data_IF_795866138399
#
_entry.id   IF_795866138399
#
_cell.length_a   1.000
_cell.length_b   1.000
_cell.length_c   1.000
_cell.angle_alpha   90.00
_cell.angle_beta   90.00
_cell.angle_gamma   90.00
#
_symmetry.space_group_name_H-M   'P 1'
#
loop_
_entity.id
_entity.type
_entity.pdbx_description
1 polymer ?
#
# COMPACT_ATOMS: atom_id res chain seq x y z
N UNK A 1 13.63 -17.36 -12.90
CA UNK A 1 14.28 -17.49 -11.56
C UNK A 1 15.62 -17.09 -12.14
N UNK A 2 16.06 -16.19 -11.47
CA UNK A 2 17.67 -15.97 -11.34
C UNK A 2 18.85 -17.21 -11.57
N UNK A 3 19.32 -17.73 -12.36
CA UNK A 3 20.31 -18.98 -12.00
C UNK A 3 21.68 -18.48 -11.43
N UNK A 4 22.35 -19.05 -10.58
CA UNK A 4 23.79 -18.71 -10.23
C UNK A 4 24.70 -20.23 -10.86
N UNK A 5 25.89 -19.84 -11.17
CA UNK A 5 26.80 -20.74 -12.00
C UNK A 5 27.40 -20.69 -10.72
N UNK A 6 28.34 -22.41 -10.20
CA UNK A 6 29.28 -22.60 -9.41
C UNK A 6 30.41 -22.85 -10.32
N UNK A 7 31.47 -22.69 -10.39
CA UNK A 7 32.35 -23.15 -11.06
C UNK A 7 33.30 -24.24 -10.03
N UNK A 8 33.50 -25.57 -10.94
CA UNK A 8 34.84 -26.43 -10.10
C UNK A 8 35.99 -26.10 -9.22
N UNK A 9 36.32 -24.76 -9.26
CA UNK A 9 36.83 -24.17 -8.34
C UNK A 9 36.30 -23.28 -7.09
N UNK A 10 35.22 -23.66 -7.06
CA UNK A 10 34.19 -22.75 -6.16
C UNK A 10 34.27 -21.67 -6.29
N UNK A 11 34.37 -20.91 -7.47
CA UNK A 11 33.99 -18.87 -7.90
C UNK A 11 32.25 -19.57 -8.10
N UNK A 12 31.84 -18.59 -7.83
CA UNK A 12 30.55 -18.12 -8.04
C UNK A 12 30.06 -16.77 -8.27
N UNK A 13 29.55 -16.38 -9.80
CA UNK A 13 29.00 -15.31 -10.58
C UNK A 13 27.67 -15.02 -10.09
N UNK A 14 27.52 -14.04 -9.12
CA UNK A 14 26.26 -13.23 -9.05
C UNK A 14 25.96 -12.61 -10.17
N UNK A 15 24.35 -12.53 -10.84
CA UNK A 15 24.06 -11.67 -11.43
C UNK A 15 23.92 -10.02 -11.21
N UNK A 16 24.09 -9.41 -11.81
CA UNK A 16 24.89 -7.77 -11.94
C UNK A 16 23.59 -7.19 -10.89
N UNK A 17 22.47 -7.52 -10.63
CA UNK A 17 20.94 -6.85 -9.80
C UNK A 17 21.19 -7.32 -8.53
N UNK A 18 21.40 -8.92 -8.63
CA UNK A 18 21.68 -9.51 -7.22
C UNK A 18 22.79 -8.77 -6.82
N UNK A 19 24.22 -9.16 -7.09
CA UNK A 19 25.56 -7.67 -6.69
C UNK A 19 25.13 -6.62 -6.15
N UNK A 20 24.41 -6.01 -6.86
CA UNK A 20 24.09 -4.38 -6.59
C UNK A 20 23.35 -4.62 -5.37
N UNK A 21 22.00 -5.67 -5.26
CA UNK A 21 21.35 -5.46 -3.90
C UNK A 21 22.34 -5.69 -2.66
N UNK A 22 23.04 -6.49 -2.70
CA UNK A 22 23.64 -7.32 -1.69
C UNK A 22 25.19 -6.27 -1.31
N UNK A 23 25.72 -5.36 -2.94
CA UNK A 23 26.38 -4.71 -2.40
C UNK A 23 27.72 -5.16 -2.36
N UNK A 24 29.11 -4.93 -2.26
CA UNK A 24 30.66 -5.30 -2.09
C UNK A 24 30.91 -5.55 -1.19
N UNK A 25 31.12 -6.85 -1.10
CA UNK A 25 31.68 -7.21 0.90
C UNK A 25 31.53 -8.88 0.85
N UNK A 26 32.50 -9.00 1.90
CA UNK A 26 32.30 -10.81 2.48
C UNK A 26 30.77 -11.17 2.64
N UNK A 27 30.59 -12.48 2.17
CA UNK A 27 29.52 -13.24 2.29
C UNK A 27 29.73 -14.25 3.08
N UNK A 28 29.18 -14.34 4.51
CA UNK A 28 29.03 -15.68 5.11
C UNK A 28 27.96 -16.44 4.52
N UNK A 29 28.87 -17.57 5.14
CA UNK A 29 27.96 -19.05 4.80
C UNK A 29 27.29 -18.98 5.88
N UNK A 30 25.63 -19.08 5.89
CA UNK A 30 24.76 -19.08 6.94
C UNK A 30 24.27 -20.77 7.03
N UNK A 31 24.24 -21.90 6.15
CA UNK A 31 23.59 -22.43 6.12
C UNK A 31 24.31 -23.12 4.53
N UNK A 32 24.22 -24.57 4.09
CA UNK A 32 24.41 -25.53 3.10
C UNK A 32 24.34 -27.09 2.99
N UNK A 33 23.78 -27.89 2.41
CA UNK A 33 23.65 -29.20 1.67
C UNK A 33 23.80 -29.38 0.19
N UNK A 34 23.23 -30.27 0.04
CA UNK A 34 23.44 -30.84 -0.78
C UNK A 34 22.35 -30.34 -2.25
N UNK A 35 21.32 -29.84 -1.11
CA UNK A 35 20.39 -29.07 -2.11
C UNK A 35 20.37 -27.64 -1.75
N UNK A 36 20.90 -27.30 -0.68
CA UNK A 36 20.62 -25.52 -0.74
C UNK A 36 22.12 -24.46 0.05
N UNK A 37 21.86 -23.79 -0.25
CA UNK A 37 23.60 -22.49 -0.09
C UNK A 37 22.50 -21.41 0.07
N UNK A 38 22.81 -21.26 1.65
CA UNK A 38 21.92 -19.96 2.29
C UNK A 38 23.27 -18.98 2.58
N UNK A 39 23.75 -18.00 1.85
CA UNK A 39 25.15 -17.03 2.24
C UNK A 39 24.05 -15.56 2.69
N UNK A 40 24.68 -14.58 3.65
CA UNK A 40 24.30 -13.53 3.96
C UNK A 40 25.95 -11.98 4.06
N UNK A 41 25.54 -10.71 4.05
CA UNK A 41 26.61 -10.20 4.16
C UNK A 41 27.08 -10.41 5.31
N UNK A 42 28.33 -10.58 5.89
CA UNK A 42 29.07 -10.96 6.76
C UNK A 42 28.70 -10.54 8.20
N UNK A 43 28.46 -9.06 8.13
CA UNK A 43 27.87 -8.53 9.42
C UNK A 43 26.36 -8.60 9.83
N UNK A 44 25.60 -9.31 8.71
CA UNK A 44 24.40 -9.44 8.68
C UNK A 44 23.99 -11.08 9.12
N UNK A 45 24.76 -11.82 8.82
CA UNK A 45 25.02 -13.34 8.82
C UNK A 45 24.74 -13.74 10.06
N UNK A 46 25.08 -12.73 11.06
CA UNK A 46 24.49 -13.29 13.03
C UNK A 46 22.76 -13.42 12.79
N UNK A 47 22.34 -14.49 13.62
CA UNK A 47 21.25 -14.79 13.98
C UNK A 47 20.55 -14.88 12.87
N UNK A 48 20.80 -15.17 11.58
CA UNK A 48 19.92 -15.42 10.63
C UNK A 48 19.42 -17.00 10.45
N UNK A 49 18.56 -17.43 11.19
CA UNK A 49 17.73 -18.44 11.18
C UNK A 49 16.63 -19.11 9.88
N UNK A 50 15.77 -17.83 9.48
CA UNK A 50 15.21 -18.12 8.08
C UNK A 50 15.02 -17.48 7.19
N UNK A 51 15.06 -17.47 6.19
CA UNK A 51 14.93 -16.73 5.08
C UNK A 51 14.43 -17.15 3.90
N UNK A 52 13.49 -16.50 2.88
CA UNK A 52 12.92 -16.89 1.89
C UNK A 52 12.55 -15.79 1.19
N UNK A 53 11.27 -16.74 0.48
CA UNK A 53 10.73 -15.30 -0.85
C UNK A 53 9.06 -15.62 -0.69
N UNK A 54 8.08 -14.23 -0.29
CA UNK A 54 6.95 -14.00 -0.19
C UNK A 54 6.30 -15.08 -1.72
N UNK A 55 4.81 -15.50 -1.55
CA UNK A 55 4.30 -16.41 -2.73
C UNK A 55 4.08 -17.63 -2.32
N UNK A 56 4.74 -18.84 -2.10
CA UNK A 56 4.09 -19.84 -1.84
C UNK A 56 4.01 -20.17 -0.36
N UNK A 57 4.47 -19.05 0.53
CA UNK A 57 4.32 -18.92 1.74
C UNK A 57 3.88 -17.52 1.80
N UNK A 58 2.55 -17.08 2.48
CA UNK A 58 1.73 -15.97 3.20
C UNK A 58 2.44 -15.44 3.96
N UNK A 59 2.21 -13.91 4.43
CA UNK A 59 2.90 -13.54 5.59
C UNK A 59 1.79 -13.85 6.84
N UNK A 60 0.50 -14.41 6.41
CA UNK A 60 -0.23 -15.09 7.32
C UNK A 60 0.52 -16.57 8.05
N UNK A 61 0.82 -17.20 7.03
CA UNK A 61 1.62 -18.40 7.38
C UNK A 61 2.53 -18.07 8.58
N UNK A 62 3.89 -17.16 7.73
CA UNK A 62 4.78 -16.44 8.64
C UNK A 62 4.66 -16.07 10.21
N UNK A 63 3.59 -15.49 10.16
CA UNK A 63 3.39 -14.28 11.49
C UNK A 63 2.49 -15.26 12.23
N UNK A 64 1.85 -16.80 11.25
CA UNK A 64 1.29 -18.10 12.16
C UNK A 64 2.29 -19.00 13.27
N UNK A 65 3.32 -19.23 11.97
CA UNK A 65 4.61 -19.97 12.82
C UNK A 65 5.60 -19.13 13.58
N UNK A 66 5.93 -17.87 13.63
CA UNK A 66 6.47 -16.95 14.91
C UNK A 66 5.14 -17.23 16.24
N UNK A 67 4.07 -16.87 15.77
CA UNK A 67 3.25 -16.90 17.24
C UNK A 67 2.97 -18.22 17.42
N UNK A 68 2.65 -18.97 16.67
CA UNK A 68 2.84 -20.79 17.52
C UNK A 68 3.77 -21.27 18.35
N UNK A 69 4.83 -20.81 17.87
CA UNK A 69 6.40 -21.48 18.14
C UNK A 69 7.23 -20.57 19.59
N UNK A 70 5.93 -19.10 19.62
CA UNK A 70 6.78 -18.76 20.50
C UNK A 70 8.33 -18.03 20.29
N UNK A 71 8.55 -17.32 18.75
CA UNK A 71 9.78 -17.13 18.18
C UNK A 71 9.95 -15.40 18.83
N UNK A 72 11.21 -15.41 19.23
CA UNK A 72 11.57 -14.04 19.65
C UNK A 72 12.66 -13.72 18.47
N UNK A 73 12.76 -12.61 17.96
CA UNK A 73 13.24 -11.97 17.12
C UNK A 73 12.84 -10.80 16.50
N UNK A 74 13.69 -10.67 14.99
CA UNK A 74 13.36 -9.68 14.19
C UNK A 74 13.38 -10.36 12.45
N UNK A 75 11.93 -9.89 12.16
CA UNK A 75 11.58 -10.35 10.98
C UNK A 75 11.32 -8.67 9.86
N UNK A 76 12.57 -9.39 8.69
CA UNK A 76 12.57 -8.29 8.24
C UNK A 76 12.02 -8.54 6.71
N UNK A 77 10.80 -7.59 6.09
CA UNK A 77 10.73 -7.93 5.19
C UNK A 77 11.08 -6.95 3.66
N UNK A 78 11.27 -7.44 3.07
CA UNK A 78 12.26 -6.53 1.75
C UNK A 78 11.22 -6.52 0.29
N UNK A 79 10.50 -5.86 0.06
CA UNK A 79 9.59 -5.08 -1.12
C UNK A 79 10.70 -4.21 -2.18
N UNK A 80 10.25 -4.24 -3.45
CA UNK A 80 10.28 -3.49 -4.69
C UNK A 80 10.27 -1.77 -4.27
N UNK A 81 9.31 -1.25 -2.99
CA UNK A 81 9.63 0.16 -2.66
C UNK A 81 9.84 0.55 -1.45
N UNK A 82 10.67 -0.51 -0.74
CA UNK A 82 10.74 -0.26 0.49
C UNK A 82 10.96 -1.91 1.50
N UNK A 83 10.91 -1.82 2.82
CA UNK A 83 10.68 -2.57 4.09
C UNK A 83 10.34 -2.69 5.24
N UNK A 84 9.93 -3.45 5.79
CA UNK A 84 9.19 -3.40 6.92
C UNK A 84 9.84 -4.32 7.98
N UNK A 85 10.03 -4.09 9.38
CA UNK A 85 10.40 -5.00 10.26
C UNK A 85 9.35 -5.06 11.26
N UNK A 86 8.98 -6.74 11.68
CA UNK A 86 8.74 -6.63 12.92
C UNK A 86 9.37 -7.38 14.03
N UNK A 87 9.04 -6.89 15.03
CA UNK A 87 9.93 -7.37 16.22
C UNK A 87 8.55 -8.56 17.04
N UNK A 88 9.71 -9.58 17.01
CA UNK A 88 8.97 -10.69 18.07
C UNK A 88 9.42 -10.52 19.11
N UNK A 89 8.21 -10.96 20.70
CA UNK A 89 9.10 -11.49 21.68
C UNK A 89 7.63 -12.66 22.00
N UNK A 90 8.83 -13.88 22.29
CA UNK A 90 7.73 -14.78 22.69
C UNK A 90 6.25 -14.96 21.65
N UNK A 91 6.33 -14.84 21.11
CA UNK A 91 5.48 -14.96 19.47
C UNK A 91 4.11 -14.25 19.35
N UNK A 92 4.97 -12.49 20.02
CA UNK A 92 3.72 -11.84 20.30
C UNK A 92 4.43 -10.21 19.35
N UNK A 93 4.26 -10.05 18.19
CA UNK A 93 4.46 -8.87 17.84
C UNK A 93 4.89 -7.25 19.10
N UNK A 94 5.84 -7.03 18.96
CA UNK A 94 5.83 -5.95 19.72
C UNK A 94 6.24 -4.20 19.50
N UNK A 95 6.44 -4.57 18.44
CA UNK A 95 7.05 -2.97 17.72
C UNK A 95 7.25 -3.42 16.17
N UNK A 96 6.96 -2.37 15.10
CA UNK A 96 7.15 -2.48 13.89
C UNK A 96 7.47 -1.10 13.39
N UNK A 97 8.87 -1.65 11.92
CA UNK A 97 9.06 -0.03 11.38
C UNK A 97 9.17 -0.31 9.85
N UNK A 98 8.97 0.82 9.27
CA UNK A 98 8.81 0.59 7.78
C UNK A 98 9.55 1.95 7.09
N UNK A 99 10.40 1.50 6.06
CA UNK A 99 10.45 2.60 5.34
C UNK A 99 9.55 3.14 4.32
N UNK A 100 8.24 3.05 3.77
CA UNK A 100 6.99 3.85 3.49
C UNK A 100 6.97 4.54 4.34
N UNK A 101 6.78 5.86 3.25
CA UNK A 101 6.72 7.38 3.73
C UNK A 101 5.39 7.47 4.71
N UNK A 102 4.38 6.84 3.58
CA UNK A 102 3.16 6.97 4.05
C UNK A 102 2.61 6.49 5.09
N UNK A 103 3.47 5.34 5.89
CA UNK A 103 3.09 4.70 7.33
C UNK A 103 3.81 5.19 8.47
N UNK A 104 5.29 6.49 8.17
CA UNK A 104 5.29 7.02 9.14
C UNK A 104 4.60 7.36 10.02
N UNK A 105 5.22 7.68 11.21
CA UNK A 105 4.57 8.11 12.64
C UNK A 105 3.58 9.44 12.34
N UNK A 106 4.21 10.59 11.80
CA UNK A 106 3.92 11.64 11.34
C UNK A 106 2.66 11.86 10.36
N UNK A 107 2.78 10.94 9.34
CA UNK A 107 1.33 11.03 8.46
C UNK A 107 0.64 9.95 9.39
N UNK A 108 0.53 8.84 9.99
CA UNK A 108 -0.42 8.44 10.94
C UNK A 108 -1.27 8.98 12.06
N UNK A 109 0.20 10.46 12.89
CA UNK A 109 -0.75 11.12 13.69
C UNK A 109 -1.54 12.53 12.71
N UNK A 110 -1.66 12.75 11.57
CA UNK A 110 -2.02 13.78 10.54
C UNK A 110 -3.33 12.69 10.37
N UNK A 111 -3.27 11.32 9.73
CA UNK A 111 -4.68 10.78 9.86
C UNK A 111 -5.48 10.87 11.13
N UNK A 112 -4.70 10.37 11.94
CA UNK A 112 -5.88 10.89 13.03
C UNK A 112 -6.14 11.91 13.18
N UNK A 113 -5.98 13.13 12.93
CA UNK A 113 -6.11 14.68 12.65
C UNK A 113 -5.45 15.04 14.44
N UNK A 114 -4.66 14.41 14.69
CA UNK A 114 -3.68 14.96 16.16
C UNK A 114 -2.76 15.81 15.94
N UNK A 115 -2.13 15.84 14.42
CA UNK A 115 -1.62 17.17 13.96
C UNK A 115 -1.66 17.78 12.73
N UNK A 116 -1.75 19.28 12.03
CA UNK A 116 -1.86 19.88 11.33
C UNK A 116 -0.65 19.33 10.40
N UNK A 117 -0.95 19.57 9.04
CA UNK A 117 -0.22 19.60 8.21
C UNK A 117 1.41 20.63 7.81
N UNK A 118 1.39 21.78 8.12
CA UNK A 118 2.20 22.72 8.54
C UNK A 118 3.11 22.23 10.06
N UNK A 119 2.27 22.19 10.75
CA UNK A 119 3.23 21.68 12.23
C UNK A 119 4.12 20.18 11.74
N UNK A 120 3.68 19.25 11.08
CA UNK A 120 4.46 18.11 10.82
C UNK A 120 5.18 18.80 9.92
N UNK A 121 5.29 19.51 8.78
CA UNK A 121 6.31 19.87 8.17
C UNK A 121 7.36 20.26 8.50
N UNK A 122 6.78 21.17 9.99
CA UNK A 122 7.98 22.23 10.54
C UNK A 122 8.74 21.24 11.27
N UNK A 123 7.94 20.02 12.05
CA UNK A 123 8.85 18.96 12.80
C UNK A 123 9.34 18.57 11.98
N UNK A 124 9.54 17.95 10.82
CA UNK A 124 10.27 17.33 9.95
C UNK A 124 11.45 18.14 9.44
N UNK A 125 11.10 19.06 9.37
CA UNK A 125 12.11 20.00 8.96
C UNK A 125 13.44 20.20 10.34
N UNK A 126 12.83 19.91 11.71
CA UNK A 126 13.77 20.24 12.52
C UNK A 126 14.42 18.58 13.29
N UNK A 127 13.70 17.55 12.61
CA UNK A 127 14.13 16.21 12.66
C UNK A 127 15.25 15.81 12.12
N UNK A 128 15.22 16.67 10.86
CA UNK A 128 16.45 16.54 10.18
C UNK A 128 18.01 16.04 11.09
N UNK A 129 18.36 15.05 11.19
CA UNK A 129 20.11 14.62 12.03
C UNK A 129 19.47 13.92 13.16
N UNK A 130 18.34 14.15 14.01
CA UNK A 130 17.83 13.55 15.10
C UNK A 130 17.25 12.74 15.33
N UNK A 131 16.83 12.49 14.54
CA UNK A 131 15.33 10.80 14.43
C UNK A 131 14.16 10.80 15.41
N UNK A 132 14.32 11.89 16.02
CA UNK A 132 13.11 12.28 17.13
C UNK A 132 11.76 13.12 16.65
N UNK A 133 11.09 12.90 15.56
CA UNK A 133 10.10 13.55 15.63
C UNK A 133 8.66 13.34 16.36
N UNK A 134 8.42 12.51 17.25
CA UNK A 134 7.71 12.52 18.00
C UNK A 134 7.93 12.87 19.13
N UNK A 135 9.17 13.56 19.62
CA UNK A 135 9.69 14.28 20.47
C UNK A 135 9.32 15.45 20.23
N UNK A 136 10.03 15.81 19.00
CA UNK A 136 9.76 17.42 18.70
C UNK A 136 8.42 17.61 18.48
N UNK A 137 7.58 17.08 18.15
CA UNK A 137 6.02 17.43 18.16
C UNK A 137 5.18 17.67 19.28
N UNK A 138 6.02 16.89 20.36
CA UNK A 138 5.59 16.98 21.68
C UNK A 138 5.76 18.31 22.57
N UNK A 139 7.41 17.95 22.16
CA UNK A 139 8.58 19.37 22.85
C UNK A 139 7.66 20.49 22.68
N UNK A 140 7.08 20.95 21.15
CA UNK A 140 6.56 21.99 20.12
C UNK A 140 5.23 21.81 21.16
N UNK A 141 4.25 21.39 21.72
CA UNK A 141 3.16 21.06 22.06
C UNK A 141 2.10 20.58 21.20
N UNK A 142 2.55 20.60 20.00
CA UNK A 142 1.69 20.35 18.71
C UNK A 142 0.97 18.91 19.08
N UNK A 143 1.26 17.77 19.70
CA UNK A 143 0.74 17.15 20.07
C UNK A 143 0.91 16.63 21.50
N UNK A 144 0.28 15.99 21.96
CA UNK A 144 -0.08 14.81 23.52
C UNK A 144 0.42 14.04 23.63
N UNK A 145 1.37 13.65 24.45
CA UNK A 145 1.92 12.27 24.38
C UNK A 145 1.03 11.37 24.35
N UNK A 146 -0.29 11.28 25.16
CA UNK A 146 -1.38 9.82 24.84
C UNK A 146 -1.34 9.57 23.75
N UNK A 147 -1.47 10.98 22.58
CA UNK A 147 -1.93 11.44 21.47
C UNK A 147 -0.76 10.39 20.34
N UNK A 148 0.83 10.71 20.77
CA UNK A 148 1.31 10.06 19.94
C UNK A 148 1.63 8.56 20.73
N UNK A 149 1.24 8.63 21.75
CA UNK A 149 1.24 6.80 22.13
C UNK A 149 0.48 6.40 21.23
N UNK A 150 -0.72 6.47 20.81
CA UNK A 150 -1.84 5.94 20.50
C UNK A 150 -1.55 6.34 18.96
N UNK A 151 -1.03 7.04 18.12
CA UNK A 151 -1.04 6.89 17.03
C UNK A 151 0.48 5.72 16.75
N UNK A 152 1.62 5.68 17.74
CA UNK A 152 2.79 4.94 17.37
C UNK A 152 1.70 3.61 17.43
N UNK A 153 1.18 3.42 18.04
CA UNK A 153 0.36 1.86 18.10
C UNK A 153 -0.28 1.95 17.19
N UNK A 154 -1.15 2.64 16.35
CA UNK A 154 -2.07 2.78 15.25
C UNK A 154 -1.21 2.40 14.32
N UNK A 155 -0.29 3.17 13.94
CA UNK A 155 1.46 2.65 13.13
C UNK A 155 1.70 1.48 12.96
N UNK A 156 1.85 0.61 14.27
CA UNK A 156 1.96 -0.72 14.23
C UNK A 156 1.29 -1.76 13.65
N UNK A 157 -0.19 -1.42 14.24
CA UNK A 157 -1.14 -1.72 13.69
C UNK A 157 -1.40 -2.02 12.29
N UNK A 158 -1.30 -0.46 11.53
CA UNK A 158 -0.98 -0.57 10.08
C UNK A 158 0.26 -1.08 8.93
N UNK A 159 1.76 -1.05 9.71
CA UNK A 159 2.29 -1.69 9.29
C UNK A 159 2.26 -2.83 9.13
N UNK A 160 1.38 -3.97 9.68
CA UNK A 160 1.24 -5.67 10.24
C UNK A 160 -0.04 -5.68 9.12
N UNK A 161 -1.08 -4.24 9.32
CA UNK A 161 -2.00 -5.16 8.17
C UNK A 161 -2.19 -5.08 6.66
N UNK A 162 -0.94 -3.90 6.31
CA UNK A 162 -0.33 -3.73 5.24
C UNK A 162 0.22 -4.96 4.63
N UNK A 163 1.04 -5.53 5.42
CA UNK A 163 1.38 -6.52 5.01
C UNK A 163 1.08 -7.72 4.34
N UNK A 164 -0.01 -7.53 4.62
CA UNK A 164 -1.01 -8.74 4.22
C UNK A 164 -1.44 -7.95 2.73
N UNK A 165 -1.50 -7.43 2.25
CA UNK A 165 -1.40 -6.83 0.65
C UNK A 165 -0.69 -7.18 0.12
N UNK A 166 0.87 -7.40 0.49
CA UNK A 166 1.71 -7.86 0.06
C UNK A 166 1.99 -9.35 -0.62
N UNK A 167 2.02 -9.51 -1.61
CA UNK A 167 1.92 -11.22 -2.75
C UNK A 167 3.07 -10.85 -2.96
N UNK A 168 4.29 -10.32 -2.97
CA UNK A 168 5.79 -11.02 -3.74
C UNK A 168 6.26 -10.10 -2.85
N UNK A 169 7.66 -10.68 -2.33
CA UNK A 169 8.97 -9.95 -1.46
C UNK A 169 9.65 -10.88 -0.57
N UNK A 170 10.84 -10.77 -0.48
CA UNK A 170 11.59 -11.52 0.41
C UNK A 170 11.89 -11.15 1.66
N UNK A 171 12.00 -11.86 2.95
CA UNK A 171 11.93 -11.95 4.26
C UNK A 171 13.13 -12.92 4.75
N UNK A 172 14.14 -12.11 5.84
CA UNK A 172 14.84 -12.87 6.29
C UNK A 172 14.90 -12.70 8.00
N UNK A 173 14.82 -13.50 8.60
CA UNK A 173 14.47 -13.95 10.40
C UNK A 173 15.83 -13.60 11.19
N UNK A 174 16.07 -12.96 12.26
CA UNK A 174 17.08 -13.26 13.05
C UNK A 174 16.70 -13.11 14.28
N UNK A 175 17.15 -14.43 15.65
CA UNK A 175 16.55 -14.90 16.78
C UNK A 175 17.56 -13.90 17.77
N UNK A 176 19.03 -13.69 17.29
CA UNK A 176 19.86 -12.59 18.37
C UNK A 176 19.25 -11.24 17.81
N UNK A 177 18.78 -10.44 17.61
CA UNK A 177 18.19 -9.13 17.46
C UNK A 177 17.20 -8.63 18.44
N UNK A 178 18.05 -7.96 19.20
CA UNK A 178 16.87 -7.17 20.12
C UNK A 178 16.86 -6.07 19.56
N UNK A 179 15.37 -5.27 19.90
CA UNK A 179 15.12 -4.41 19.25
C UNK A 179 16.05 -2.86 20.10
N UNK A 180 16.67 -2.06 19.83
CA UNK A 180 16.93 -0.70 20.04
C UNK A 180 15.94 -0.20 21.44
N UNK A 181 16.16 0.10 22.42
CA UNK A 181 15.44 0.33 23.42
C UNK A 181 14.41 1.82 23.44
N UNK A 182 14.92 2.52 22.40
CA UNK A 182 14.33 3.49 21.73
C UNK A 182 12.82 3.39 21.56
N UNK A 183 12.34 2.12 21.10
CA UNK A 183 11.12 2.34 20.56
C UNK A 183 10.02 1.57 21.40
N UNK A 184 9.16 2.56 21.48
CA UNK A 184 7.67 1.98 22.18
C UNK A 184 7.78 0.12 22.02
N UNK A 185 7.38 -0.35 23.08
CA UNK A 185 6.96 -1.76 22.88
C UNK A 185 5.26 -1.80 23.64
N UNK A 186 4.43 -2.71 22.59
CA UNK A 186 3.31 -2.80 22.59
C UNK A 186 3.17 -4.31 23.14
N UNK A 187 2.01 -4.30 23.80
CA UNK A 187 1.55 -5.77 24.07
C UNK A 187 0.31 -5.52 22.44
N UNK A 188 1.06 -6.66 21.37
CA UNK A 188 -0.68 -6.59 20.31
C UNK A 188 -0.57 -8.30 20.47
N UNK A 189 -1.97 -9.04 20.43
CA UNK A 189 -1.64 -10.16 20.54
C UNK A 189 -1.44 -10.25 18.79
N UNK A 190 -0.38 -10.74 18.51
CA UNK A 190 -0.58 -11.53 17.21
C UNK A 190 -1.67 -12.28 16.02
N UNK A 191 -1.94 -13.09 17.47
CA UNK A 191 -3.39 -13.95 16.51
C UNK A 191 -4.44 -13.26 16.41
N UNK A 192 -4.62 -11.98 16.65
CA UNK A 192 -5.93 -10.89 16.52
C UNK A 192 -5.55 -10.07 15.14
N UNK A 193 -4.16 -9.40 15.48
CA UNK A 193 -3.26 -8.93 14.41
C UNK A 193 -3.40 -9.51 12.75
N UNK A 194 -3.60 -11.13 12.76
CA UNK A 194 -3.55 -12.04 11.72
C UNK A 194 -4.80 -12.03 11.58
N UNK A 195 -6.19 -12.20 12.41
CA UNK A 195 -7.14 -12.63 11.60
C UNK A 195 -7.93 -11.24 11.36
N UNK A 196 -7.68 -9.90 11.85
CA UNK A 196 -8.18 -9.00 11.46
C UNK A 196 -6.99 -8.42 10.19
N UNK A 197 -6.06 -8.66 10.07
CA UNK A 197 -5.62 -8.62 8.51
C UNK A 197 -5.69 -9.46 7.19
N UNK A 198 -6.33 -10.58 7.28
CA UNK A 198 -7.21 -11.53 6.28
C UNK A 198 -8.38 -11.15 6.41
N UNK A 199 -9.16 -10.65 7.90
CA UNK A 199 -10.51 -10.00 7.39
C UNK A 199 -10.38 -8.19 6.39
N UNK A 200 -9.37 -7.27 6.67
CA UNK A 200 -9.27 -6.80 5.76
C UNK A 200 -8.84 -6.64 4.08
N UNK A 201 -8.02 -7.93 3.97
CA UNK A 201 -7.63 -7.73 2.51
C UNK A 201 -8.90 -9.09 1.70
N UNK A 202 -9.90 -9.55 2.78
CA UNK A 202 -11.73 -10.01 1.86
C UNK A 202 -12.25 -8.33 2.08
N UNK A 203 -12.18 -8.13 2.69
CA UNK A 203 -13.56 -6.72 3.00
C UNK A 203 -12.59 -5.88 1.76
N UNK A 204 -11.58 -5.04 1.33
CA UNK A 204 -10.99 -4.17 0.56
C UNK A 204 -11.69 -5.09 -1.07
N UNK A 205 -11.57 -6.09 -1.08
CA UNK A 205 -11.98 -6.76 -2.69
C UNK A 205 -13.34 -6.47 -2.95
N UNK A 206 -14.21 -6.24 -1.95
CA UNK A 206 -15.63 -5.79 -1.92
C UNK A 206 -15.55 -4.18 -2.16
N UNK A 207 -14.87 -4.02 -0.89
CA UNK A 207 -14.76 -2.12 -1.63
C UNK A 207 -14.20 -1.86 -2.50
N UNK A 208 -14.00 -2.22 -3.74
CA UNK A 208 -13.17 -1.98 -4.63
C UNK A 208 -14.50 -2.07 -5.32
N UNK A 209 -15.79 -3.22 -5.73
CA UNK A 209 -16.47 -3.14 -6.28
C UNK A 209 -17.56 -1.52 -6.11
N UNK A 210 -17.66 -0.69 -5.22
CA UNK A 210 -18.19 0.58 -5.04
C UNK A 210 -17.21 1.68 -5.00
N UNK A 211 -16.25 1.61 -4.41
CA UNK A 211 -15.10 2.22 -4.35
C UNK A 211 -13.97 1.76 -5.80
N UNK A 212 -13.60 2.76 -7.02
CA UNK A 212 -13.00 1.51 -7.66
C UNK A 212 -11.22 2.50 -7.50
N UNK A 213 -11.14 3.76 -7.11
CA UNK A 213 -9.58 4.23 -6.55
C UNK A 213 -10.11 5.67 -6.04
N UNK A 214 -9.23 6.02 -5.27
CA UNK A 214 -8.92 6.71 -3.69
C UNK A 214 -8.93 8.01 -4.50
N UNK A 215 -8.79 8.25 -5.78
CA UNK A 215 -9.17 9.11 -6.81
C UNK A 215 -10.51 9.93 -7.21
N UNK A 216 -11.16 8.54 -7.32
CA UNK A 216 -12.55 8.83 -6.99
C UNK A 216 -13.50 9.74 -6.47
N UNK A 217 -14.34 10.49 -6.58
CA UNK A 217 -15.27 11.52 -6.41
C UNK A 217 -16.68 11.35 -5.49
N UNK A 218 -16.52 11.21 -4.42
CA UNK A 218 -18.07 10.87 -3.94
C UNK A 218 -19.01 11.65 -4.16
N UNK A 219 -20.40 11.03 -4.58
CA UNK A 219 -21.37 12.23 -4.64
C UNK A 219 -22.68 11.50 -3.88
N UNK A 220 -23.37 12.79 -3.41
CA UNK A 220 -24.29 12.16 -2.32
C UNK A 220 -25.82 12.20 -3.06
N UNK A 221 -27.02 10.70 -3.46
CA UNK A 221 -27.62 10.73 -3.77
C UNK A 221 -29.13 11.38 -3.01
N UNK A 222 -28.87 12.26 -2.32
CA UNK A 222 -29.94 12.76 -2.19
C UNK A 222 -31.44 11.70 -0.95
N UNK A 223 -30.57 11.37 -0.80
CA UNK A 223 -31.42 10.00 0.27
C UNK A 223 -31.02 10.99 1.75
N UNK A 224 -32.45 10.87 2.81
CA UNK A 224 -32.79 10.94 3.74
C UNK A 224 -31.65 10.39 4.78
N UNK A 225 -30.92 11.39 5.65
CA UNK A 225 -29.54 10.09 6.32
C UNK A 225 -29.82 10.22 7.81
N UNK A 226 -31.28 10.95 8.47
CA UNK A 226 -31.42 10.52 9.96
C UNK A 226 -31.39 9.54 10.71
N UNK A 227 -31.84 8.25 10.20
CA UNK A 227 -31.29 6.77 10.61
C UNK A 227 -29.55 6.32 10.81
N UNK A 228 -28.90 6.92 10.06
CA UNK A 228 -27.21 6.87 10.08
C UNK A 228 -26.61 7.28 11.44
N UNK A 229 -25.55 6.51 11.81
CA UNK A 229 -24.89 6.53 12.51
C UNK A 229 -23.96 8.11 12.45
N UNK A 230 -23.87 8.52 13.72
CA UNK A 230 -22.96 9.92 13.67
C UNK A 230 -22.07 10.13 12.80
N UNK A 231 -21.12 9.21 13.18
CA UNK A 231 -19.90 9.19 12.08
C UNK A 231 -20.23 9.26 10.24
N UNK A 232 -20.98 8.14 10.07
CA UNK A 232 -21.31 8.08 8.89
C UNK A 232 -22.56 9.50 8.29
N UNK A 233 -23.18 10.15 9.08
CA UNK A 233 -23.69 11.59 8.72
C UNK A 233 -22.95 12.74 8.79
N UNK A 234 -21.58 12.69 9.38
CA UNK A 234 -20.49 13.53 9.47
C UNK A 234 -20.07 13.29 7.78
N UNK A 235 -19.77 12.30 7.28
CA UNK A 235 -19.00 11.86 6.09
C UNK A 235 -19.74 12.14 5.01
N UNK A 236 -20.71 12.00 5.32
CA UNK A 236 -21.86 12.56 4.47
C UNK A 236 -21.76 14.23 4.14
N UNK A 237 -21.88 14.96 5.27
CA UNK A 237 -21.81 16.28 5.10
C UNK A 237 -20.50 16.70 4.68
N UNK A 238 -19.45 16.29 4.59
CA UNK A 238 -18.33 16.55 3.70
C UNK A 238 -18.03 16.18 2.82
N UNK A 239 -19.18 15.27 2.23
CA UNK A 239 -19.64 14.52 0.88
C UNK A 239 -20.59 15.81 0.05
N UNK A 240 -21.52 15.96 0.72
CA UNK A 240 -22.28 17.42 0.25
C UNK A 240 -21.57 18.31 0.16
N UNK A 241 -20.79 18.89 0.47
CA UNK A 241 -19.60 20.10 0.85
C UNK A 241 -18.71 20.39 0.07
N UNK A 242 -18.47 19.44 -0.94
CA UNK A 242 -17.63 19.82 -2.07
C UNK A 242 -17.50 18.76 -2.95
N UNK A 243 -16.66 18.72 -4.14
CA UNK A 243 -15.91 17.68 -4.87
C UNK A 243 -14.84 17.37 -4.64
N UNK A 244 -14.66 16.40 -3.02
CA UNK A 244 -13.48 16.32 -2.48
C UNK A 244 -13.31 14.87 -2.69
N UNK A 245 -12.03 14.43 -3.71
CA UNK A 245 -11.81 12.54 -3.90
C UNK A 245 -11.61 12.13 -2.80
N UNK A 246 -11.65 10.76 -2.52
CA UNK A 246 -12.00 9.64 -1.42
C UNK A 246 -10.82 10.34 -0.61
N UNK A 247 -9.48 10.12 -1.11
CA UNK A 247 -8.13 10.32 -0.46
C UNK A 247 -8.53 11.60 0.53
N UNK A 248 -8.93 12.52 -0.06
CA UNK A 248 -9.08 13.63 0.48
C UNK A 248 -10.12 14.02 1.62
N UNK A 249 -11.74 13.27 1.32
CA UNK A 249 -12.70 12.87 2.46
C UNK A 249 -12.12 12.28 3.54
N UNK A 250 -11.56 11.20 3.39
CA UNK A 250 -10.99 10.28 4.53
C UNK A 250 -10.00 10.91 5.31
N UNK A 251 -9.16 12.16 4.54
CA UNK A 251 -8.25 13.18 5.48
C UNK A 251 -8.75 13.93 6.11
N UNK A 252 -9.85 14.36 5.75
CA UNK A 252 -10.67 15.94 6.23
C UNK A 252 -11.62 14.99 7.01
N UNK A 253 -11.81 13.90 7.46
CA UNK A 253 -13.04 13.07 8.00
C UNK A 253 -11.70 12.78 8.93
N UNK A 254 -10.50 12.74 9.57
CA UNK A 254 -9.91 12.38 10.88
C UNK A 254 -10.19 10.81 10.13
N UNK A 255 -10.17 9.94 9.51
CA UNK A 255 -10.24 8.70 9.11
C UNK A 255 -9.18 8.20 8.43
N UNK A 256 -8.49 6.67 9.16
CA UNK A 256 -7.67 5.86 8.84
C UNK A 256 -8.28 5.20 6.92
N UNK A 257 -7.48 5.18 6.13
CA UNK A 257 -7.83 4.60 4.95
C UNK A 257 -8.74 3.32 4.93
N UNK A 258 -8.41 2.01 5.67
CA UNK A 258 -9.73 0.74 5.80
C UNK A 258 -11.12 1.42 6.49
N UNK A 259 -10.98 1.88 7.61
CA UNK A 259 -12.44 2.38 7.91
C UNK A 259 -12.74 3.28 7.38
N UNK A 260 -12.28 4.41 6.57
CA UNK A 260 -13.32 5.31 5.71
C UNK A 260 -13.61 4.76 4.46
N UNK A 261 -12.93 3.85 4.16
CA UNK A 261 -13.47 3.01 3.14
C UNK A 261 -14.67 2.07 3.29
N UNK A 262 -14.25 1.27 3.83
CA UNK A 262 -15.72 0.74 4.92
C UNK A 262 -17.00 1.38 5.28
N UNK A 263 -16.54 2.85 5.83
CA UNK A 263 -17.81 3.40 5.59
C UNK A 263 -18.75 3.98 4.35
N UNK A 264 -17.52 4.53 3.91
CA UNK A 264 -18.15 4.36 2.20
C UNK A 264 -18.43 3.56 1.60
N UNK A 265 -17.80 2.40 1.73
CA UNK A 265 -18.87 1.09 0.69
C UNK A 265 -19.97 1.12 1.10
N UNK A 266 -20.22 0.91 2.83
CA UNK A 266 -21.76 1.58 3.58
C UNK A 266 -22.52 2.07 3.10
N UNK A 267 -22.22 3.18 2.94
CA UNK A 267 -23.03 4.16 2.15
C UNK A 267 -23.56 4.23 0.94
N UNK A 268 -22.38 3.26 0.24
CA UNK A 268 -22.75 3.22 -1.20
C UNK A 268 -23.49 1.70 -1.76
N UNK A 269 -23.63 0.82 -0.96
CA UNK A 269 -24.50 -0.62 -0.67
C UNK A 269 -25.80 0.05 -0.40
N UNK A 270 -25.96 1.10 0.49
CA UNK A 270 -27.53 1.56 1.36
C UNK A 270 -27.63 2.72 -0.17
N UNK A 271 -27.18 3.02 -0.79
CA UNK A 271 -27.37 4.02 -2.00
C UNK A 271 -27.51 5.47 -1.56
N UNK A 272 -26.97 5.89 -0.54
CA UNK A 272 -26.61 7.47 -0.27
C UNK A 272 -25.24 8.11 -0.94
N UNK A 273 -24.67 7.02 -1.17
CA UNK A 273 -23.48 7.72 -2.20
C UNK A 273 -23.22 7.16 -2.88
N UNK A 274 -22.77 7.49 -4.60
CA UNK A 274 -22.25 7.21 -5.55
C UNK A 274 -20.88 7.49 -6.19
N UNK A 275 -20.23 6.87 -7.08
CA UNK A 275 -18.76 7.03 -6.97
C UNK A 275 -18.78 7.98 -8.72
N UNK A 276 -18.73 9.11 -8.54
CA UNK A 276 -18.20 9.69 -9.82
C UNK A 276 -16.77 9.14 -10.33
N UNK A 277 -16.45 8.96 -11.65
CA UNK A 277 -15.32 8.91 -12.28
C UNK A 277 -14.69 9.79 -12.11
N UNK A 278 -13.30 10.03 -11.76
CA UNK A 278 -12.51 11.56 -12.10
C UNK A 278 -12.42 11.49 -13.41
N UNK A 279 -13.12 12.83 -13.45
CA UNK A 279 -12.86 13.05 -14.51
C UNK A 279 -10.97 14.07 -14.88
N UNK A 280 -10.48 13.14 -15.86
CA UNK A 280 -8.75 13.35 -15.56
C UNK A 280 -9.14 14.17 -16.80
N UNK A 281 -8.83 16.10 -16.48
CA UNK A 281 -8.31 16.67 -17.15
C UNK A 281 -6.87 16.10 -17.58
N UNK A 282 -6.27 16.04 -18.78
CA UNK A 282 -5.43 15.78 -19.12
C UNK A 282 -4.53 17.18 -19.41
N UNK A 283 -3.90 17.73 -18.34
CA UNK A 283 -3.69 19.28 -19.04
C UNK A 283 -2.72 19.34 -19.90
N UNK A 284 -1.99 20.18 -20.48
CA UNK A 284 -1.08 20.35 -21.55
C UNK A 284 -0.43 19.74 -22.58
N UNK A 285 0.43 19.78 -23.39
CA UNK A 285 1.03 19.02 -24.74
C UNK A 285 0.14 17.70 -24.65
N UNK A 286 -0.01 16.69 -23.78
CA UNK A 286 -0.62 15.67 -23.94
C UNK A 286 -2.22 15.55 -23.89
N UNK A 287 -2.84 16.49 -23.38
CA UNK A 287 -4.26 16.62 -23.12
C UNK A 287 -5.16 17.46 -24.21
N UNK A 288 -3.91 18.08 -25.16
CA UNK A 288 -4.24 18.92 -26.39
C UNK A 288 -4.08 17.56 -27.48
N UNK A 289 -3.09 17.08 -27.50
CA UNK A 289 -3.02 15.57 -28.49
C UNK A 289 -4.18 14.94 -28.07
N UNK A 290 -4.61 14.37 -27.03
CA UNK A 290 -5.66 13.49 -26.82
C UNK A 290 -6.91 14.27 -27.15
N UNK A 291 -7.12 15.40 -26.79
CA UNK A 291 -8.36 16.11 -27.68
C UNK A 291 -8.69 15.78 -28.88
N UNK A 292 -7.45 15.98 -29.82
CA UNK A 292 -7.08 15.56 -31.36
C UNK A 292 -7.69 14.49 -31.38
N UNK A 293 -7.45 13.23 -30.90
CA UNK A 293 -7.17 12.16 -31.15
C UNK A 293 -8.81 11.71 -30.72
N UNK A 294 -9.52 11.98 -30.22
CA UNK A 294 -11.02 11.74 -29.07
C UNK A 294 -11.91 12.73 -30.14
N UNK A 295 -11.41 13.83 -30.34
CA UNK A 295 -12.43 14.57 -31.40
C UNK A 295 -12.81 13.67 -32.94
N UNK A 296 -11.24 13.23 -33.43
CA UNK A 296 -11.37 11.91 -34.54
C UNK A 296 -12.26 11.04 -34.79
N UNK A 297 -11.79 10.08 -33.66
CA UNK A 297 -12.73 8.90 -33.08
C UNK A 297 -14.09 9.23 -32.83
N UNK A 298 -14.59 10.13 -32.44
CA UNK A 298 -15.75 10.46 -32.18
C UNK A 298 -16.65 10.90 -33.45
N UNK A 299 -15.84 11.71 -34.23
CA UNK A 299 -16.55 11.62 -35.93
C UNK A 299 -16.47 10.37 -36.48
N UNK A 300 -15.33 9.66 -36.45
CA UNK A 300 -15.16 8.70 -36.71
C UNK A 300 -16.37 7.73 -36.66
N UNK A 301 -16.76 7.15 -34.99
CA UNK A 301 -17.42 6.68 -34.57
C UNK A 301 -19.08 7.10 -35.03
N UNK A 302 -19.54 8.95 -34.92
CA UNK A 302 -20.88 9.39 -35.56
C UNK A 302 -21.17 9.00 -37.10
N UNK A 303 -20.14 8.78 -37.71
CA UNK A 303 -20.07 8.45 -39.30
C UNK A 303 -20.24 6.39 -39.02
N UNK A 304 -19.54 5.55 -38.44
CA UNK A 304 -19.57 4.17 -39.41
C UNK A 304 -20.76 3.75 -37.82
N UNK A 305 -21.29 4.32 -36.78
CA UNK A 305 -22.41 3.23 -35.79
C UNK A 305 -23.19 3.00 -36.83
N UNK A 306 -23.77 4.29 -37.38
CA UNK A 306 -25.17 4.04 -37.72
C UNK A 306 -25.04 3.03 -39.14
N UNK A 307 -23.59 2.66 -39.59
CA UNK A 307 -23.91 1.62 -40.65
C UNK A 307 -23.34 0.24 -40.19
N UNK A 308 -22.85 0.59 -39.20
CA UNK A 308 -21.69 -0.76 -38.31
C UNK A 308 -22.26 -0.64 -36.52
N UNK A 309 -23.47 -1.02 -36.32
CA UNK A 309 -24.29 -0.83 -34.64
C UNK A 309 -22.85 -1.76 -33.84
N UNK A 310 -21.85 -2.55 -34.07
CA UNK A 310 -20.86 -3.31 -33.69
C UNK A 310 -19.68 -2.72 -33.70
N UNK A 311 -19.19 -1.78 -34.11
CA UNK A 311 -17.92 -0.64 -34.39
C UNK A 311 -17.19 -0.50 -32.82
N UNK A 312 -18.11 -0.01 -31.93
CA UNK A 312 -17.15 -0.23 -30.57
C UNK A 312 -16.90 -0.88 -29.91
N UNK A 313 -17.68 -2.33 -29.96
CA UNK A 313 -17.43 -3.74 -29.75
C UNK A 313 -15.88 -4.27 -30.81
N UNK A 314 -16.01 -4.04 -31.94
CA UNK A 314 -14.64 -4.67 -32.52
C UNK A 314 -13.61 -3.59 -32.35
N UNK A 315 -13.58 -2.54 -31.97
CA UNK A 315 -12.73 -1.36 -31.66
C UNK A 315 -11.84 -1.88 -30.21
N UNK A 316 -12.66 -2.35 -29.12
CA UNK A 316 -11.96 -2.87 -28.08
C UNK A 316 -11.32 -4.46 -28.19
N UNK A 317 -12.09 -5.36 -29.17
CA UNK A 317 -11.24 -6.26 -29.06
C UNK A 317 -10.04 -5.96 -30.08
N UNK A 318 -10.02 -5.04 -31.25
CA UNK A 318 -8.87 -4.57 -31.80
C UNK A 318 -7.76 -4.14 -30.59
N UNK A 319 -7.93 -3.01 -29.35
CA UNK A 319 -7.44 -2.60 -28.47
C UNK A 319 -6.92 -3.91 -27.78
N UNK A 320 -7.41 -4.39 -27.33
CA UNK A 320 -6.83 -6.10 -26.18
C UNK A 320 -6.12 -6.95 -26.93
N UNK A 321 -6.21 -6.91 -28.64
CA UNK A 321 -5.20 -7.89 -29.16
C UNK A 321 -4.25 -7.15 -29.64
N UNK A 322 -4.19 -5.99 -29.67
CA UNK A 322 -2.33 -5.20 -29.42
C UNK A 322 -1.37 -5.92 -29.39
N UNK A 323 -0.40 -6.39 -30.08
CA UNK A 323 1.13 -6.66 -30.03
C UNK A 323 1.76 -5.74 -28.21
N UNK A 324 2.63 -6.66 -27.72
CA UNK A 324 3.51 -5.81 -26.92
C UNK A 324 4.37 -5.10 -27.28
N UNK A 325 4.41 -3.34 -27.14
CA UNK A 325 3.99 -3.07 -25.91
C UNK A 325 2.53 -2.74 -25.74
N UNK A 326 2.60 -2.08 -26.69
CA UNK A 326 0.67 -1.59 -26.76
C UNK A 326 -0.10 -2.51 -25.88
N UNK A 327 -0.46 -3.36 -25.89
CA UNK A 327 -1.04 -4.08 -25.52
C UNK A 327 -1.26 -3.82 -23.38
N UNK A 328 0.02 -3.50 -23.18
CA UNK A 328 0.22 -3.11 -21.92
C UNK A 328 -0.69 -2.13 -21.61
N UNK A 329 -0.70 -0.64 -22.68
CA UNK A 329 -1.24 0.52 -22.50
C UNK A 329 -2.54 0.42 -22.66
N UNK A 330 -3.24 -0.05 -23.80
CA UNK A 330 -4.60 -0.11 -24.45
C UNK A 330 -5.80 -1.38 -24.15
N UNK A 331 -4.97 -2.57 -23.48
CA UNK A 331 -5.30 -4.00 -23.60
C UNK A 331 -6.68 -3.56 -22.21
N UNK A 332 -6.74 -2.49 -21.41
CA UNK A 332 -7.78 -2.08 -20.78
C UNK A 332 -8.44 -0.98 -20.97
N UNK A 333 -8.38 -0.48 -22.44
CA UNK A 333 -8.95 1.11 -22.62
C UNK A 333 -10.50 0.52 -23.28
N UNK A 334 -11.50 0.77 -22.53
CA UNK A 334 -12.85 0.72 -23.72
C UNK A 334 -13.26 2.40 -24.16
N UNK A 335 -13.92 2.26 -24.97
CA UNK A 335 -13.65 3.29 -25.78
C UNK A 335 -15.45 3.72 -25.39
N UNK A 336 -15.87 4.97 -25.06
CA UNK A 336 -17.20 5.41 -24.36
C UNK A 336 -18.19 5.45 -25.50
N UNK A 337 -19.37 5.51 -25.28
CA UNK A 337 -20.57 5.18 -26.15
C UNK A 337 -20.30 6.20 -27.58
N UNK A 338 -19.75 7.14 -26.92
CA UNK A 338 -19.71 8.33 -28.50
C UNK A 338 -17.93 7.96 -28.89
N UNK A 339 -17.43 7.06 -29.23
CA UNK A 339 -16.47 6.73 -29.21
C UNK A 339 -15.26 6.72 -29.13
N UNK A 340 -14.72 7.91 -27.58
CA UNK A 340 -13.99 8.38 -27.21
C UNK A 340 -12.94 7.56 -26.16
N UNK A 341 -11.70 7.95 -26.29
CA UNK A 341 -10.77 6.77 -25.35
C UNK A 341 -10.69 7.94 -23.78
N UNK A 342 -10.61 6.75 -22.66
CA UNK A 342 -10.61 7.63 -21.61
C UNK A 342 -8.64 7.46 -21.49
N UNK A 343 -8.19 8.89 -21.46
CA UNK A 343 -7.02 8.96 -20.99
C UNK A 343 -6.23 9.03 -19.95
N UNK A 344 -6.73 8.43 -19.00
CA UNK A 344 -6.73 8.09 -17.55
C UNK A 344 -5.91 6.81 -16.60
N UNK A 345 -4.69 7.05 -17.27
CA UNK A 345 -4.19 5.95 -16.67
C UNK A 345 -2.66 6.40 -16.38
#
# INVERSE_FOLDING_TARGET
>A
MSTLTLESGGRMTLPPAVARNIGAGPLALVSHSSGHLLVAPAPAAAGVVLAGSLGSLSVADLLSFFNLFRKSGLLRFTFAGGGKELVFLQGEIVAATTTFPEEDLGETLFALGKVDRDALLRARQAAVGSGALGKILVDAGSVAAKDLWLAARVQVETIVYNLFTQATGSFVFHDDATPGDEQPRFTLSTQNLIMEGLRRVDERALFRRHIPSLDAIPVTCGKAADDLPHAEQRLLAHIAGGKLRVRELLRKGGLGEFDGLRMLHHLAEQGFVAMAAPKVEVSGELGELLGVFNGALATMHKQIHPVCPGFSQEVRLFLRDLPYPFSVVFGDCAPRDDGTLNGGR
#
